data_IF_119412339059
#
_entry.id   IF_119412339059
#
_cell.length_a   1.000
_cell.length_b   1.000
_cell.length_c   1.000
_cell.angle_alpha   90.00
_cell.angle_beta   90.00
_cell.angle_gamma   90.00
#
_symmetry.space_group_name_H-M   'P 1'
#
loop_
_entity.id
_entity.type
_entity.pdbx_description
1 polymer ?
#
# COMPACT_ATOMS: atom_id res chain seq x y z
N UNK A 1 -0.89 29.81 -13.76
CA UNK A 1 -0.53 28.02 -13.85
C UNK A 1 1.10 28.10 -13.73
N UNK A 2 1.88 26.84 -13.08
CA UNK A 2 3.33 26.96 -13.47
C UNK A 2 3.59 26.05 -14.16
N UNK A 3 3.58 26.01 -15.63
CA UNK A 3 3.39 24.61 -16.40
C UNK A 3 4.54 24.26 -16.58
N UNK A 4 5.78 25.56 -16.45
CA UNK A 4 7.07 25.51 -16.94
C UNK A 4 7.90 24.36 -15.82
N UNK A 5 6.87 23.69 -15.07
CA UNK A 5 7.63 22.65 -14.42
C UNK A 5 7.44 21.01 -15.30
N UNK A 6 6.79 21.40 -16.13
CA UNK A 6 6.80 19.81 -17.56
C UNK A 6 7.31 20.44 -18.71
N UNK A 7 7.85 21.39 -19.14
CA UNK A 7 8.64 22.05 -20.11
C UNK A 7 9.36 20.49 -20.88
N UNK A 8 10.16 19.56 -20.10
CA UNK A 8 10.65 18.62 -21.03
C UNK A 8 9.40 17.79 -21.55
N UNK A 9 7.99 17.80 -21.51
CA UNK A 9 7.37 17.04 -21.73
C UNK A 9 6.18 18.09 -22.93
N UNK A 10 6.30 19.33 -22.25
CA UNK A 10 5.46 20.16 -23.08
C UNK A 10 5.95 20.72 -24.65
N UNK A 11 7.72 20.70 -24.34
CA UNK A 11 8.25 21.29 -25.56
C UNK A 11 8.46 19.59 -26.96
N UNK A 12 8.24 18.90 -26.06
CA UNK A 12 7.79 17.20 -26.79
C UNK A 12 6.67 17.19 -27.29
N UNK A 13 5.58 17.62 -27.11
CA UNK A 13 3.97 17.26 -27.20
C UNK A 13 4.05 16.84 -29.04
N UNK A 14 3.45 15.88 -29.07
CA UNK A 14 3.36 15.34 -30.67
C UNK A 14 2.03 16.07 -30.97
N UNK A 15 1.28 16.57 -30.66
CA UNK A 15 0.13 17.22 -30.81
C UNK A 15 -1.09 17.76 -29.66
N UNK A 16 -1.61 18.33 -29.55
CA UNK A 16 -2.96 18.76 -28.63
C UNK A 16 -3.42 17.78 -27.75
N UNK A 17 -2.67 18.18 -26.15
CA UNK A 17 -3.39 16.95 -25.43
C UNK A 17 -3.76 17.93 -24.10
N UNK A 18 -4.44 17.13 -22.97
CA UNK A 18 -4.40 18.04 -21.89
C UNK A 18 -3.68 17.37 -20.70
N UNK A 19 -3.65 18.05 -19.87
CA UNK A 19 -3.02 17.25 -18.59
C UNK A 19 -4.11 17.34 -17.91
N UNK A 20 -4.42 15.93 -17.14
CA UNK A 20 -5.61 16.10 -16.28
C UNK A 20 -5.50 15.22 -14.83
N UNK A 21 -6.90 15.45 -14.20
CA UNK A 21 -6.97 14.31 -12.90
C UNK A 21 -6.20 15.07 -11.33
N UNK A 22 -5.38 14.13 -11.08
CA UNK A 22 -4.52 14.70 -10.11
C UNK A 22 -3.57 15.58 -10.41
N UNK A 23 -2.80 15.52 -11.29
CA UNK A 23 -1.52 16.25 -11.85
C UNK A 23 -2.50 17.94 -11.97
N UNK A 24 -3.55 17.95 -11.96
CA UNK A 24 -4.28 19.47 -12.41
C UNK A 24 -4.36 19.98 -10.91
N UNK A 25 -5.14 18.89 -9.99
CA UNK A 25 -5.42 19.41 -9.05
C UNK A 25 -4.58 19.69 -7.82
N UNK A 26 -3.21 18.81 -8.12
CA UNK A 26 -1.80 18.97 -7.48
C UNK A 26 -1.48 20.76 -7.79
N UNK A 27 -1.03 20.94 -9.45
CA UNK A 27 -0.99 22.17 -9.67
C UNK A 27 -1.64 23.42 -9.07
N UNK A 28 -2.99 23.15 -9.47
CA UNK A 28 -3.80 24.13 -8.53
C UNK A 28 -3.63 24.46 -7.27
N UNK A 29 -3.11 23.31 -6.47
CA UNK A 29 -3.08 23.54 -5.04
C UNK A 29 -1.58 23.91 -4.59
N UNK A 30 -0.66 24.26 -5.97
CA UNK A 30 0.68 24.26 -5.50
C UNK A 30 1.74 22.83 -4.81
N UNK A 31 1.36 22.20 -4.44
CA UNK A 31 1.68 21.07 -4.07
C UNK A 31 3.22 20.24 -5.07
N UNK A 32 4.36 20.17 -3.80
CA UNK A 32 5.44 19.50 -4.24
C UNK A 32 5.25 18.65 -5.73
N UNK A 33 5.91 18.55 -6.55
CA UNK A 33 5.76 17.80 -7.77
C UNK A 33 5.73 16.34 -7.15
N UNK A 34 4.46 15.32 -7.67
CA UNK A 34 4.73 13.72 -7.80
C UNK A 34 5.35 14.17 -9.33
N UNK A 35 6.50 13.55 -9.92
CA UNK A 35 6.49 13.46 -11.25
C UNK A 35 5.85 12.31 -12.12
N UNK A 36 4.66 12.31 -11.71
CA UNK A 36 3.67 11.76 -12.23
C UNK A 36 2.74 13.46 -13.20
N UNK A 37 2.69 12.78 -14.11
CA UNK A 37 2.18 13.67 -15.47
C UNK A 37 1.07 12.84 -16.02
N UNK A 38 0.12 12.86 -16.10
CA UNK A 38 -1.55 11.99 -16.18
C UNK A 38 -1.50 13.36 -17.79
N UNK A 39 -1.50 12.82 -19.15
CA UNK A 39 -2.28 13.20 -20.02
C UNK A 39 -3.26 12.85 -20.74
N UNK A 40 -4.36 13.12 -20.98
CA UNK A 40 -5.58 12.62 -21.70
C UNK A 40 -5.35 13.58 -23.38
N UNK A 41 -5.78 12.55 -24.19
CA UNK A 41 -5.69 12.57 -25.50
C UNK A 41 -7.11 12.20 -26.12
N UNK A 42 -7.50 13.52 -27.13
CA UNK A 42 -8.91 13.28 -27.65
C UNK A 42 -8.28 12.52 -29.21
N UNK A 43 -8.22 11.40 -29.17
CA UNK A 43 -7.96 10.37 -30.38
C UNK A 43 -6.86 9.13 -29.84
N UNK A 44 -5.97 9.04 -30.39
CA UNK A 44 -5.17 7.28 -30.50
C UNK A 44 -3.86 8.43 -29.51
N UNK A 45 -4.36 7.89 -28.11
CA UNK A 45 -3.27 7.76 -27.51
C UNK A 45 -2.30 7.12 -27.00
N UNK A 46 -2.31 6.25 -27.78
CA UNK A 46 -1.07 4.85 -27.91
C UNK A 46 0.00 5.41 -28.65
N UNK A 47 -0.44 6.07 -30.01
CA UNK A 47 0.14 6.89 -31.05
C UNK A 47 0.79 7.43 -30.44
N UNK A 48 -0.06 8.72 -29.86
CA UNK A 48 0.21 10.31 -29.39
C UNK A 48 1.76 9.33 -28.10
N UNK A 49 1.81 8.44 -27.48
CA UNK A 49 2.70 8.14 -26.18
C UNK A 49 3.94 7.79 -26.97
N UNK A 50 3.85 6.87 -28.25
CA UNK A 50 4.78 6.46 -29.15
C UNK A 50 5.79 7.91 -29.44
N UNK A 51 4.91 8.60 -30.67
CA UNK A 51 5.47 9.49 -30.94
C UNK A 51 6.38 10.46 -29.99
N UNK A 52 5.69 10.50 -28.48
CA UNK A 52 6.05 11.57 -27.40
C UNK A 52 7.41 10.95 -26.98
N UNK A 53 7.58 9.52 -26.35
CA UNK A 53 8.57 8.98 -25.94
C UNK A 53 9.83 8.87 -27.12
N UNK A 54 9.53 8.86 -28.56
CA UNK A 54 10.53 9.03 -29.46
C UNK A 54 11.21 10.45 -29.55
N UNK A 55 10.73 11.96 -29.24
CA UNK A 55 10.73 13.00 -29.53
C UNK A 55 11.48 13.22 -28.02
N UNK A 56 11.29 12.32 -27.04
CA UNK A 56 11.90 13.16 -25.29
C UNK A 56 13.32 12.03 -25.20
N UNK A 57 13.50 10.60 -26.30
CA UNK A 57 14.42 9.99 -25.63
C UNK A 57 14.06 9.05 -25.10
N UNK A 58 12.64 8.59 -25.02
CA UNK A 58 12.22 7.81 -23.65
C UNK A 58 11.39 6.20 -24.64
N UNK A 59 10.88 5.62 -23.81
CA UNK A 59 10.47 4.50 -24.51
C UNK A 59 8.85 4.51 -23.85
N UNK A 60 8.38 4.08 -24.79
CA UNK A 60 6.69 3.68 -24.31
C UNK A 60 5.98 2.48 -24.31
N UNK A 61 5.82 2.08 -23.18
CA UNK A 61 4.75 0.83 -22.72
C UNK A 61 3.19 0.94 -22.72
N UNK A 62 2.41 0.04 -23.66
CA UNK A 62 1.56 0.18 -23.95
C UNK A 62 0.23 -0.77 -23.25
N UNK A 63 -0.68 -0.23 -22.47
CA UNK A 63 -1.74 -1.40 -21.75
C UNK A 63 -2.77 -1.85 -22.68
N UNK A 64 -2.77 -2.09 -23.75
CA UNK A 64 -3.96 -2.56 -24.62
C UNK A 64 -5.17 -2.94 -24.50
N UNK A 65 -6.08 -2.13 -23.17
CA UNK A 65 -7.56 -2.56 -23.05
C UNK A 65 -8.05 -1.05 -23.23
N UNK A 66 -7.53 -0.12 -22.97
CA UNK A 66 -8.11 1.02 -22.96
C UNK A 66 -7.39 2.33 -23.25
N UNK A 67 -6.53 2.09 -24.30
CA UNK A 67 -5.76 2.97 -24.97
C UNK A 67 -4.90 3.64 -24.09
N UNK A 68 -4.20 3.28 -23.20
CA UNK A 68 -3.58 4.04 -22.65
C UNK A 68 -2.16 3.57 -22.21
N UNK A 69 -0.83 4.52 -22.32
CA UNK A 69 0.03 4.03 -22.29
C UNK A 69 1.23 4.97 -21.09
N UNK A 70 2.69 4.55 -20.54
CA UNK A 70 3.33 5.01 -19.93
C UNK A 70 4.81 5.05 -21.07
N UNK A 71 5.10 6.55 -20.77
CA UNK A 71 6.07 6.79 -21.48
C UNK A 71 7.25 7.25 -20.29
N UNK A 72 8.27 6.56 -20.23
CA UNK A 72 9.39 6.36 -19.48
C UNK A 72 10.75 7.25 -20.23
N UNK A 73 11.21 8.49 -19.14
CA UNK A 73 12.50 8.96 -20.18
C UNK A 73 13.82 9.23 -18.99
N UNK A 74 14.03 9.84 -19.22
CA UNK A 74 15.69 10.08 -18.27
C UNK A 74 15.40 10.60 -16.69
N UNK A 75 16.00 9.66 -15.83
CA UNK A 75 15.97 9.57 -14.60
C UNK A 75 14.74 9.31 -13.59
N UNK A 76 14.30 8.10 -14.93
CA UNK A 76 12.77 7.32 -14.26
C UNK A 76 11.59 7.97 -13.60
N UNK A 77 11.51 9.43 -14.35
CA UNK A 77 10.15 10.05 -14.74
C UNK A 77 9.70 9.76 -15.94
N UNK A 78 7.97 9.48 -15.86
CA UNK A 78 6.90 9.10 -16.65
C UNK A 78 5.96 9.57 -16.66
N UNK A 79 5.62 9.79 -17.89
CA UNK A 79 4.09 10.59 -18.19
C UNK A 79 3.09 9.59 -18.87
N UNK A 80 1.92 9.37 -18.15
CA UNK A 80 0.96 8.49 -18.29
C UNK A 80 -0.05 9.23 -19.59
N UNK A 81 -0.31 8.55 -20.52
CA UNK A 81 -0.91 8.52 -21.34
C UNK A 81 -2.37 8.23 -21.79
N UNK A 82 -3.44 8.71 -21.91
CA UNK A 82 -4.74 8.20 -21.85
C UNK A 82 -5.64 8.16 -23.15
N UNK A 83 -6.13 7.86 -23.95
CA UNK A 83 -7.39 8.21 -24.50
C UNK A 83 -8.25 8.43 -24.10
N UNK A 84 -9.15 10.08 -24.25
CA UNK A 84 -10.29 10.44 -23.41
C UNK A 84 -11.26 9.16 -23.94
N UNK A 85 -11.75 9.24 -23.12
CA UNK A 85 -12.62 8.11 -23.19
C UNK A 85 -14.70 9.06 -22.24
N UNK A 86 -15.59 8.05 -22.82
CA UNK A 86 -16.54 7.58 -21.89
C UNK A 86 -16.66 6.69 -21.14
N UNK A 87 -17.35 6.28 -20.12
CA UNK A 87 -18.18 5.45 -19.28
C UNK A 87 -19.53 5.02 -19.42
N UNK A 88 -20.25 3.60 -19.31
CA UNK A 88 -21.41 3.84 -19.09
C UNK A 88 -21.80 2.76 -18.30
N UNK A 89 -22.72 2.47 -17.23
CA UNK A 89 -22.50 1.67 -16.18
C UNK A 89 -23.54 1.04 -16.73
N UNK A 90 -23.71 -0.52 -17.19
CA UNK A 90 -25.02 -1.38 -17.23
C UNK A 90 -25.78 -1.95 -15.99
N UNK A 91 -25.06 -1.85 -14.86
CA UNK A 91 -25.58 -1.81 -13.63
C UNK A 91 -24.63 -1.85 -12.94
N UNK A 92 -25.38 -1.55 -11.60
CA UNK A 92 -24.69 -1.01 -10.06
C UNK A 92 -23.27 -1.84 -9.86
N UNK A 93 -22.04 -1.10 -9.69
CA UNK A 93 -20.56 -1.47 -9.34
C UNK A 93 -20.11 -2.83 -10.53
N UNK A 94 -21.20 -2.38 -11.50
CA UNK A 94 -20.54 -3.05 -12.78
C UNK A 94 -18.99 -2.77 -13.32
N UNK A 95 -18.36 -3.11 -13.87
CA UNK A 95 -17.28 -2.74 -14.97
C UNK A 95 -17.60 -2.26 -16.04
N UNK A 96 -17.11 -0.63 -16.10
CA UNK A 96 -17.61 0.17 -17.20
C UNK A 96 -17.46 -0.32 -18.76
N UNK A 97 -18.50 -0.20 -19.36
CA UNK A 97 -18.43 -0.24 -21.12
C UNK A 97 -17.54 1.09 -21.43
N UNK A 98 -16.52 1.25 -21.96
CA UNK A 98 -15.89 2.06 -22.60
C UNK A 98 -15.86 2.40 -24.02
N UNK A 99 -15.91 3.40 -24.52
CA UNK A 99 -15.51 4.16 -25.46
C UNK A 99 -14.67 5.21 -25.89
N UNK A 100 -14.04 5.52 -26.73
CA UNK A 100 -13.67 7.12 -27.59
C UNK A 100 -14.70 7.81 -26.97
N UNK A 101 -13.92 9.28 -26.29
CA UNK A 101 -14.82 10.42 -25.76
C UNK A 101 -14.44 11.26 -27.42
N UNK A 102 -15.43 12.30 -27.52
CA UNK A 102 -15.63 12.61 -29.04
C UNK A 102 -14.57 14.65 -28.06
N UNK A 103 -15.05 14.48 -26.57
CA UNK A 103 -14.00 15.53 -26.22
C UNK A 103 -13.47 15.78 -24.90
N UNK A 104 -13.13 16.48 -24.48
CA UNK A 104 -12.09 16.19 -22.97
C UNK A 104 -13.35 16.87 -21.73
N UNK A 105 -14.28 17.38 -22.28
CA UNK A 105 -15.48 17.48 -21.45
C UNK A 105 -16.22 16.07 -21.06
N UNK A 106 -16.76 15.33 -22.20
CA UNK A 106 -17.12 14.03 -21.95
C UNK A 106 -16.03 13.40 -21.20
N UNK A 107 -15.06 13.40 -21.16
CA UNK A 107 -13.67 12.56 -20.13
C UNK A 107 -14.10 13.09 -18.78
N UNK A 108 -14.02 14.35 -18.61
CA UNK A 108 -14.27 14.43 -17.14
C UNK A 108 -15.61 14.29 -16.41
N UNK A 109 -16.83 13.71 -17.53
CA UNK A 109 -18.18 13.47 -16.99
C UNK A 109 -18.26 12.36 -16.11
N UNK A 110 -17.07 11.32 -16.59
CA UNK A 110 -16.89 9.80 -15.90
C UNK A 110 -15.79 9.58 -14.80
N UNK A 111 -15.23 11.10 -14.54
CA UNK A 111 -14.50 11.01 -13.11
C UNK A 111 -15.16 10.71 -11.29
N UNK A 112 -14.45 10.80 -10.89
CA UNK A 112 -14.67 10.43 -9.22
C UNK A 112 -15.56 12.25 -9.00
N UNK A 113 -14.74 12.88 -8.24
CA UNK A 113 -15.01 14.15 -7.77
C UNK A 113 -14.85 15.26 -8.84
N UNK A 114 -15.50 16.41 -8.22
CA UNK A 114 -15.48 17.57 -8.98
C UNK A 114 -13.90 17.99 -9.41
N UNK A 115 -12.94 17.96 -7.91
CA UNK A 115 -11.60 18.39 -7.80
C UNK A 115 -10.44 17.61 -8.63
N UNK A 116 -10.85 16.47 -9.02
CA UNK A 116 -10.01 15.54 -10.66
C UNK A 116 -10.87 15.60 -11.54
N UNK A 117 -11.98 16.30 -11.91
CA UNK A 117 -12.94 16.74 -13.73
C UNK A 117 -12.65 17.91 -13.97
N UNK A 118 -11.07 18.06 -13.97
CA UNK A 118 -10.68 19.01 -14.72
C UNK A 118 -9.37 18.73 -15.20
N UNK A 119 -9.37 19.85 -16.49
CA UNK A 119 -8.57 19.54 -17.59
C UNK A 119 -7.17 21.12 -17.61
N UNK A 120 -6.43 20.43 -18.14
CA UNK A 120 -5.63 21.69 -18.78
C UNK A 120 -5.17 21.55 -20.12
N UNK A 121 -5.94 22.41 -21.09
CA UNK A 121 -5.16 22.14 -22.70
C UNK A 121 -3.88 22.50 -22.61
N UNK A 122 -2.73 21.58 -23.84
CA UNK A 122 -1.36 21.96 -23.81
C UNK A 122 -1.23 22.28 -25.52
N UNK A 123 -0.48 22.93 -25.64
CA UNK A 123 0.51 23.54 -25.12
C UNK A 123 -0.57 25.12 -24.68
N UNK A 124 -1.89 25.16 -25.09
CA UNK A 124 -2.38 26.66 -24.82
C UNK A 124 -2.30 26.88 -23.14
N UNK A 125 -2.40 26.05 -22.31
CA UNK A 125 -2.74 26.39 -20.73
C UNK A 125 -3.91 27.28 -20.43
N UNK A 126 -4.87 26.66 -20.90
CA UNK A 126 -6.39 26.57 -20.75
C UNK A 126 -7.21 25.87 -19.74
N UNK A 127 -7.72 26.66 -18.85
CA UNK A 127 -8.38 25.47 -17.51
C UNK A 127 -9.51 24.84 -18.35
N UNK A 128 -10.24 23.57 -18.05
CA UNK A 128 -11.62 23.78 -18.68
C UNK A 128 -12.09 22.85 -17.39
N UNK A 129 -13.25 23.08 -16.73
CA UNK A 129 -13.42 22.76 -15.24
C UNK A 129 -15.16 23.09 -15.52
N UNK A 130 -15.59 22.14 -16.26
CA UNK A 130 -17.28 22.20 -16.65
C UNK A 130 -18.03 21.62 -15.20
N UNK A 131 -17.13 21.20 -14.35
CA UNK A 131 -17.73 20.54 -12.69
C UNK A 131 -17.43 21.39 -11.93
N UNK A 132 -17.40 22.74 -11.66
CA UNK A 132 -16.72 24.12 -11.22
C UNK A 132 -15.46 22.98 -9.78
N UNK A 133 -14.11 21.78 -9.95
CA UNK A 133 -13.52 21.48 -9.38
C UNK A 133 -12.66 22.84 -9.14
N UNK A 134 -12.57 23.58 -9.27
CA UNK A 134 -11.38 24.81 -8.82
C UNK A 134 -11.95 25.47 -7.54
N UNK A 135 -13.53 25.85 -7.63
CA UNK A 135 -14.39 26.28 -6.78
C UNK A 135 -14.10 25.59 -5.42
N UNK A 136 -14.63 23.90 -5.73
CA UNK A 136 -14.57 22.96 -4.62
C UNK A 136 -13.20 22.77 -4.17
N UNK A 137 -11.97 23.29 -4.93
CA UNK A 137 -10.49 22.83 -4.04
C UNK A 137 -10.07 23.85 -3.25
N UNK A 138 -10.71 25.64 -3.64
CA UNK A 138 -10.75 26.72 -2.45
C UNK A 138 -11.68 26.24 -1.66
N UNK A 139 -12.84 25.42 -1.72
CA UNK A 139 -13.68 25.73 -0.54
C UNK A 139 -13.14 24.03 0.10
N UNK A 140 -12.14 23.89 0.27
CA UNK A 140 -11.36 22.18 0.62
C UNK A 140 -12.33 21.47 0.55
N UNK A 141 -13.30 21.05 -0.69
CA UNK A 141 -14.70 20.40 -0.85
C UNK A 141 -14.23 18.77 -1.87
N UNK A 142 -14.92 17.71 -1.31
CA UNK A 142 -15.25 16.60 -2.35
C UNK A 142 -16.16 16.60 -2.52
N UNK A 143 -16.89 16.58 -3.74
CA UNK A 143 -17.85 16.48 -4.15
C UNK A 143 -18.45 15.35 -5.51
N UNK A 144 -18.77 14.42 -5.66
CA UNK A 144 -19.12 13.52 -6.68
C UNK A 144 -19.90 14.77 -7.93
N UNK A 145 -19.87 13.90 -9.08
CA UNK A 145 -20.06 15.00 -9.97
C UNK A 145 -22.13 14.42 -10.49
N UNK A 146 -21.80 13.61 -9.88
CA UNK A 146 -23.83 13.28 -10.53
C UNK A 146 -24.60 12.35 -8.93
N UNK A 147 -25.44 12.09 -8.47
CA UNK A 147 -26.43 11.35 -7.34
C UNK A 147 -26.04 9.69 -7.35
N UNK A 148 -26.02 9.01 -8.80
CA UNK A 148 -25.63 8.11 -8.89
C UNK A 148 -24.23 7.41 -8.51
N UNK A 149 -23.07 8.54 -8.38
CA UNK A 149 -21.69 8.61 -9.08
C UNK A 149 -21.21 7.16 -7.91
N UNK A 150 -21.40 7.00 -7.15
CA UNK A 150 -21.24 5.99 -5.60
C UNK A 150 -22.05 4.87 -5.96
N UNK A 151 -23.11 4.52 -6.73
CA UNK A 151 -24.07 3.40 -7.35
C UNK A 151 -23.38 2.56 -8.48
N UNK A 152 -22.73 3.80 -9.18
CA UNK A 152 -22.25 3.56 -10.66
C UNK A 152 -20.79 2.87 -10.17
N UNK A 153 -19.97 3.32 -9.50
CA UNK A 153 -18.64 2.85 -8.89
C UNK A 153 -18.70 2.75 -7.40
N UNK A 154 -19.28 2.28 -6.70
CA UNK A 154 -18.83 1.97 -5.32
C UNK A 154 -17.58 2.12 -4.64
N UNK A 155 -16.35 2.02 -5.81
CA UNK A 155 -14.79 2.31 -4.79
C UNK A 155 -14.54 3.41 -5.23
N UNK A 156 -15.76 4.33 -4.90
CA UNK A 156 -15.40 6.08 -5.16
C UNK A 156 -15.73 6.39 -3.35
N UNK A 157 -16.68 5.29 -2.77
CA UNK A 157 -16.54 5.51 -1.25
C UNK A 157 -15.01 5.66 -0.50
N UNK A 158 -14.24 4.53 -1.04
CA UNK A 158 -13.19 4.23 -0.41
C UNK A 158 -11.80 5.65 -0.54
N UNK A 159 -11.82 5.94 -2.32
CA UNK A 159 -11.72 6.74 -2.44
C UNK A 159 -11.80 7.84 -2.08
N UNK A 160 -13.11 8.78 -1.62
CA UNK A 160 -13.57 9.73 -1.14
C UNK A 160 -12.56 9.69 0.53
N UNK A 161 -12.84 8.96 1.45
CA UNK A 161 -12.41 8.43 2.21
C UNK A 161 -10.65 8.82 2.21
N UNK A 162 -9.88 8.36 1.23
CA UNK A 162 -9.15 8.74 1.19
C UNK A 162 -8.32 10.01 0.67
N UNK A 163 -9.42 10.71 -0.14
CA UNK A 163 -9.29 11.91 -0.63
C UNK A 163 -9.12 12.83 0.50
N UNK A 164 -10.53 12.95 1.85
CA UNK A 164 -10.65 13.57 2.41
C UNK A 164 -9.34 13.40 3.63
N UNK A 165 -8.73 12.27 3.75
CA UNK A 165 -7.46 12.09 4.46
C UNK A 165 -6.45 13.09 3.83
N UNK A 166 -5.77 12.52 2.44
CA UNK A 166 -4.62 13.13 1.79
C UNK A 166 -4.61 15.01 1.51
N UNK A 167 -5.91 15.14 1.18
CA UNK A 167 -5.75 16.62 0.87
C UNK A 167 -6.18 17.60 1.85
N UNK A 168 -6.52 17.17 3.55
CA UNK A 168 -7.21 17.77 4.42
C UNK A 168 -8.81 18.56 4.44
N UNK A 169 -9.32 17.66 3.74
CA UNK A 169 -10.71 18.33 2.48
C UNK A 169 -11.80 17.63 3.92
N UNK A 170 -12.85 17.55 3.11
CA UNK A 170 -14.28 17.35 3.40
C UNK A 170 -15.07 17.17 2.30
N UNK A 171 -16.17 15.54 2.13
CA UNK A 171 -17.37 15.58 1.91
C UNK A 171 -18.39 16.59 2.14
N UNK A 172 -18.90 17.26 0.59
CA UNK A 172 -20.01 17.95 1.12
C UNK A 172 -20.94 17.31 1.31
N UNK A 173 -22.32 18.35 2.12
CA UNK A 173 -23.23 17.69 2.29
C UNK A 173 -24.32 16.89 1.71
N UNK A 174 -23.81 17.15 0.41
CA UNK A 174 -25.49 16.58 -0.36
C UNK A 174 -24.30 15.59 -1.29
N UNK A 175 -22.88 14.76 -0.90
CA UNK A 175 -22.22 14.20 -1.24
C UNK A 175 -22.35 12.67 -0.10
N UNK A 176 -21.75 12.85 0.82
CA UNK A 176 -22.35 12.15 2.26
C UNK A 176 -23.41 11.97 2.26
N UNK A 177 -24.78 12.78 1.98
CA UNK A 177 -26.27 12.40 2.14
C UNK A 177 -26.42 10.87 1.19
N UNK A 178 -25.53 10.46 0.22
CA UNK A 178 -25.61 9.54 -1.17
C UNK A 178 -24.56 8.58 -0.35
N UNK A 179 -24.11 8.53 0.76
CA UNK A 179 -23.44 7.45 1.02
C UNK A 179 -24.27 5.56 1.32
N UNK A 180 -25.47 6.73 2.46
CA UNK A 180 -26.12 5.15 3.02
C UNK A 180 -27.04 4.33 1.94
N UNK A 181 -27.13 4.96 0.88
CA UNK A 181 -27.60 4.67 0.07
C UNK A 181 -26.62 3.51 -1.09
N UNK A 182 -25.49 3.81 -1.12
CA UNK A 182 -24.84 3.75 -2.15
C UNK A 182 -23.73 1.85 -0.81
N UNK A 183 -24.05 2.04 0.11
CA UNK A 183 -23.04 0.63 1.01
C UNK A 183 -23.66 -0.29 0.56
N UNK A 184 -24.96 -0.90 -0.11
CA UNK A 184 -25.40 -1.92 -0.13
C UNK A 184 -24.54 -2.69 -1.51
N UNK A 185 -24.16 -1.82 -2.28
CA UNK A 185 -23.36 -1.64 -3.74
C UNK A 185 -21.88 -2.17 -3.58
N UNK A 186 -21.61 -2.27 -2.59
CA UNK A 186 -20.29 -2.20 -2.06
C UNK A 186 -20.20 -3.93 -2.01
N UNK A 187 -20.87 -4.61 -1.07
CA UNK A 187 -20.76 -5.89 -1.11
C UNK A 187 -20.94 -6.74 -2.89
N UNK A 188 -21.21 -6.29 -3.85
CA UNK A 188 -21.24 -6.26 -5.75
C UNK A 188 -19.84 -6.24 -6.12
N UNK A 189 -19.24 -5.59 -5.57
CA UNK A 189 -17.89 -5.39 -5.60
C UNK A 189 -16.91 -6.58 -6.17
N UNK A 190 -16.15 -7.19 -6.89
CA UNK A 190 -15.00 -7.89 -6.89
C UNK A 190 -14.51 -7.65 -5.44
N UNK A 191 -13.52 -8.74 -4.76
CA UNK A 191 -12.80 -9.20 -3.58
C UNK A 191 -11.35 -8.05 -4.17
N UNK A 192 -10.72 -8.13 -5.60
CA UNK A 192 -9.83 -7.52 -6.16
C UNK A 192 -10.01 -6.27 -6.11
N UNK A 193 -11.20 -5.62 -6.60
CA UNK A 193 -11.36 -3.72 -6.40
C UNK A 193 -11.47 -3.84 -4.80
N UNK A 194 -12.38 -4.11 -4.31
CA UNK A 194 -11.95 -3.87 -2.57
C UNK A 194 -10.50 -3.55 -2.20
N UNK A 195 -9.80 -4.65 -2.18
CA UNK A 195 -8.70 -5.03 -2.02
C UNK A 195 -7.77 -4.20 -2.48
N UNK A 196 -7.67 -3.72 -3.67
CA UNK A 196 -6.77 -2.51 -4.15
C UNK A 196 -6.98 -0.75 -3.96
N UNK A 197 -8.51 -0.93 -3.62
CA UNK A 197 -8.66 0.23 -2.68
C UNK A 197 -8.18 0.30 -1.39
N UNK A 198 -8.45 -0.83 -0.78
CA UNK A 198 -7.56 -0.54 0.56
C UNK A 198 -5.92 -0.69 0.56
N UNK A 199 -5.28 -1.67 -0.50
CA UNK A 199 -3.49 -1.00 -0.42
C UNK A 199 -3.49 0.17 -0.79
N UNK A 200 -4.26 0.94 -1.63
CA UNK A 200 -4.46 2.26 -1.82
C UNK A 200 -4.26 3.32 -1.09
N UNK A 201 -5.22 2.63 0.14
CA UNK A 201 -5.22 3.49 1.46
C UNK A 201 -4.25 2.76 2.07
N UNK A 202 -3.58 2.34 2.27
CA UNK A 202 -2.94 1.70 3.24
C UNK A 202 -1.29 2.57 2.62
N UNK A 203 -1.35 2.41 1.88
CA UNK A 203 0.33 3.53 0.92
C UNK A 203 -0.17 4.78 1.63
N UNK A 204 -1.14 5.68 2.15
CA UNK A 204 -1.20 6.71 2.06
C UNK A 204 -0.53 7.07 3.61
N UNK A 205 0.18 8.69 3.90
CA UNK A 205 0.78 8.45 5.39
C UNK A 205 0.21 8.77 6.60
N UNK A 206 -1.33 9.41 6.39
CA UNK A 206 -2.13 8.94 7.42
C UNK A 206 -3.12 7.95 7.01
N UNK A 207 -2.82 6.77 6.41
CA UNK A 207 -3.59 5.69 6.44
C UNK A 207 -4.60 5.55 7.82
N UNK A 208 -4.18 5.63 8.73
CA UNK A 208 -5.33 5.22 10.25
C UNK A 208 -6.19 5.66 10.04
N UNK A 209 -6.40 7.20 9.27
CA UNK A 209 -7.02 8.06 9.69
C UNK A 209 -8.16 7.95 8.62
N UNK A 210 -7.71 7.58 7.45
CA UNK A 210 -8.44 7.06 6.32
C UNK A 210 -9.35 5.57 6.60
N UNK A 211 -8.84 4.91 7.34
CA UNK A 211 -9.74 3.72 8.10
C UNK A 211 -10.91 4.34 8.72
N UNK A 212 -10.30 5.25 9.73
CA UNK A 212 -11.57 5.46 11.00
C UNK A 212 -12.37 6.37 10.15
N UNK A 213 -12.01 7.09 8.77
CA UNK A 213 -13.49 7.62 8.09
C UNK A 213 -14.03 6.83 7.46
N UNK A 214 -13.47 5.34 6.83
CA UNK A 214 -14.44 4.22 6.03
C UNK A 214 -15.34 3.78 6.79
N UNK A 215 -14.64 3.75 8.60
CA UNK A 215 -15.49 2.90 9.69
C UNK A 215 -17.03 4.24 10.04
N UNK A 216 -16.61 5.40 9.87
CA UNK A 216 -17.71 6.28 10.04
C UNK A 216 -18.66 6.11 9.07
N UNK A 217 -18.46 5.84 7.74
CA UNK A 217 -19.16 6.17 6.73
C UNK A 217 -19.98 4.89 6.28
N UNK A 218 -19.09 3.62 7.23
CA UNK A 218 -20.08 2.40 7.28
C UNK A 218 -19.29 1.58 5.68
N UNK A 219 -18.48 1.72 5.02
CA UNK A 219 -17.82 1.26 4.18
C UNK A 219 -16.99 -0.11 4.49
N UNK A 220 -16.11 -0.02 5.62
CA UNK A 220 -15.64 -1.08 6.41
C UNK A 220 -16.48 -2.32 6.16
N UNK A 221 -17.85 -2.41 6.90
CA UNK A 221 -18.65 -3.42 7.53
C UNK A 221 -18.80 -3.47 5.88
N UNK A 222 -19.51 -2.84 5.42
CA UNK A 222 -20.44 -3.21 3.89
C UNK A 222 -19.48 -3.71 2.82
N UNK A 223 -17.99 -3.61 3.33
CA UNK A 223 -16.34 -4.25 2.83
C UNK A 223 -16.07 -6.00 3.11
N UNK A 224 -17.27 -6.03 4.39
CA UNK A 224 -17.17 -7.57 5.24
C UNK A 224 -15.77 -7.23 5.72
N UNK A 225 -15.13 -6.46 6.06
CA UNK A 225 -14.57 -5.94 6.84
C UNK A 225 -14.41 -5.28 7.88
N UNK A 226 -13.51 -4.89 9.44
CA UNK A 226 -13.26 -4.18 10.19
C UNK A 226 -12.31 -3.80 10.57
N UNK A 227 -11.85 -2.54 11.34
CA UNK A 227 -10.54 -2.00 11.82
C UNK A 227 -10.76 -2.01 13.03
N UNK A 228 -9.89 -3.01 14.10
CA UNK A 228 -10.09 -2.89 15.77
C UNK A 228 -10.37 -1.98 16.36
N UNK A 229 -11.69 -1.41 17.15
CA UNK A 229 -11.53 -0.96 18.17
C UNK A 229 -10.22 -0.09 18.67
N UNK A 230 -9.10 -0.49 17.88
CA UNK A 230 -8.10 0.59 19.30
C UNK A 230 -8.05 1.00 18.01
N UNK A 231 -8.00 2.42 17.92
CA UNK A 231 -7.14 3.48 17.08
C UNK A 231 -5.42 3.72 17.13
N UNK A 232 -5.41 3.62 16.32
CA UNK A 232 -3.45 3.34 16.14
C UNK A 232 -2.93 1.95 16.27
N UNK A 233 -3.47 1.07 15.54
CA UNK A 233 -3.03 -0.60 15.42
C UNK A 233 -2.33 0.11 14.57
N UNK A 234 -2.44 0.48 13.24
CA UNK A 234 -1.72 0.24 12.17
C UNK A 234 -0.59 1.17 12.68
N UNK A 235 -0.53 2.81 12.55
CA UNK A 235 -0.29 3.32 13.00
C UNK A 235 1.30 2.80 14.34
N UNK A 236 0.83 1.91 15.61
CA UNK A 236 1.77 1.55 15.88
C UNK A 236 2.39 0.37 15.40
N UNK A 237 2.11 -0.32 14.34
CA UNK A 237 2.93 -1.45 13.53
C UNK A 237 3.68 -0.90 12.58
N UNK A 238 3.50 0.26 11.91
CA UNK A 238 4.23 1.39 11.48
C UNK A 238 5.17 1.58 12.07
N UNK A 239 5.01 2.22 13.14
CA UNK A 239 6.10 2.64 14.23
C UNK A 239 7.34 1.97 14.55
N UNK A 240 6.63 0.51 15.00
CA UNK A 240 7.81 -0.68 15.21
C UNK A 240 7.97 -1.16 14.03
N UNK A 241 7.80 -1.19 12.67
CA UNK A 241 8.25 -1.25 11.51
C UNK A 241 9.38 -1.09 11.43
N UNK A 242 9.65 0.27 11.55
CA UNK A 242 10.08 1.39 11.05
C UNK A 242 11.63 1.64 12.53
N UNK A 243 10.59 1.56 13.54
CA UNK A 243 11.83 1.69 14.64
C UNK A 243 13.23 0.06 14.75
N UNK A 244 12.47 -0.88 14.18
CA UNK A 244 13.30 -2.04 14.42
C UNK A 244 13.87 -2.62 12.90
N UNK A 245 13.72 -1.48 11.84
CA UNK A 245 14.60 -1.71 10.46
C UNK A 245 13.32 -3.16 10.09
N UNK A 246 12.43 -3.39 9.84
CA UNK A 246 11.52 -4.64 9.40
C UNK A 246 11.40 -4.86 8.14
N UNK A 247 11.65 -3.44 7.42
CA UNK A 247 11.24 -3.31 6.05
C UNK A 247 9.89 -3.45 5.50
N UNK A 248 8.72 -3.64 6.03
CA UNK A 248 7.41 -4.55 6.44
C UNK A 248 6.64 -3.16 4.97
N UNK A 249 6.07 -4.11 3.79
CA UNK A 249 5.20 -3.29 2.88
C UNK A 249 4.11 -2.43 4.23
N UNK A 250 3.39 -1.00 3.30
CA UNK A 250 2.23 -0.50 3.99
C UNK A 250 0.83 -1.52 3.88
N UNK A 251 0.95 -2.43 2.83
CA UNK A 251 -0.14 -3.21 2.26
C UNK A 251 0.11 -4.71 3.59
N UNK A 252 1.36 -5.30 3.49
CA UNK A 252 1.38 -6.13 5.10
C UNK A 252 0.91 -5.50 6.06
N UNK A 253 1.91 -4.37 6.69
CA UNK A 253 1.07 -3.85 7.85
C UNK A 253 -0.18 -3.47 7.64
N UNK A 254 -0.97 -3.28 6.64
CA UNK A 254 -2.40 -2.69 7.07
C UNK A 254 -3.23 -4.05 7.24
N UNK A 255 -2.77 -5.15 6.38
CA UNK A 255 -3.65 -6.24 6.75
C UNK A 255 -3.20 -6.74 7.92
N UNK A 256 -2.43 -6.61 8.32
CA UNK A 256 -2.31 -7.24 10.32
C UNK A 256 -2.93 -6.38 10.81
N UNK A 257 -3.23 -5.17 10.64
CA UNK A 257 -4.59 -4.32 11.44
C UNK A 257 -5.73 -4.29 11.12
N UNK A 258 -5.72 -5.25 9.76
CA UNK A 258 -7.31 -5.19 9.39
C UNK A 258 -7.88 -6.44 10.24
N UNK A 259 -8.99 -6.60 11.00
CA UNK A 259 -10.37 -7.41 11.08
C UNK A 259 -11.01 -7.91 10.01
N UNK A 260 -10.54 -9.26 9.72
CA UNK A 260 -11.64 -9.73 9.05
C UNK A 260 -11.97 -10.95 9.24
N UNK A 261 -13.72 -11.54 8.79
CA UNK A 261 -13.75 -12.81 8.77
C UNK A 261 -12.92 -14.11 8.27
N UNK A 262 -12.79 -15.09 8.54
CA UNK A 262 -12.36 -16.27 8.26
C UNK A 262 -12.46 -16.43 6.58
N UNK A 263 -11.16 -16.60 5.78
CA UNK A 263 -11.66 -16.75 4.31
C UNK A 263 -11.98 -15.29 3.69
N UNK A 264 -12.50 -14.07 4.25
CA UNK A 264 -12.32 -12.51 3.67
C UNK A 264 -11.27 -12.70 3.06
N UNK A 265 -10.21 -12.31 3.49
CA UNK A 265 -8.95 -12.28 2.58
C UNK A 265 -8.48 -12.75 1.46
N UNK A 266 -9.13 -14.03 1.22
CA UNK A 266 -9.40 -15.08 0.22
C UNK A 266 -10.38 -14.66 -0.43
N UNK A 267 -11.33 -14.31 -0.87
CA UNK A 267 -12.29 -13.38 -1.04
C UNK A 267 -11.91 -12.10 -1.96
N UNK A 268 -11.19 -11.69 -1.23
CA UNK A 268 -10.34 -10.32 -1.15
C UNK A 268 -9.27 -10.32 -1.98
N UNK A 269 -8.76 -11.68 -2.75
CA UNK A 269 -7.62 -12.40 -3.35
C UNK A 269 -6.41 -11.37 -3.15
N UNK A 270 -6.19 -11.63 -2.04
CA UNK A 270 -5.09 -11.34 -1.26
C UNK A 270 -4.52 -12.57 -1.38
N UNK A 271 -2.83 -12.19 -1.82
CA UNK A 271 -1.53 -13.48 -1.82
C UNK A 271 -1.74 -13.98 -0.57
N UNK A 272 -1.75 -15.47 -1.01
CA UNK A 272 -1.76 -16.65 -0.13
C UNK A 272 -1.25 -16.75 1.04
N UNK A 273 0.51 -16.53 0.59
CA UNK A 273 1.42 -16.27 1.45
C UNK A 273 0.94 -15.11 2.65
N UNK A 274 0.07 -13.88 2.59
CA UNK A 274 -0.03 -12.58 3.35
C UNK A 274 -1.08 -13.63 4.24
N UNK A 275 -2.59 -14.32 3.71
CA UNK A 275 -3.21 -14.92 4.25
C UNK A 275 -2.85 -15.68 5.36
N UNK A 276 -2.34 -16.48 4.86
CA UNK A 276 -1.35 -17.26 6.15
C UNK A 276 -0.97 -16.65 7.29
N UNK A 277 -0.34 -15.71 6.92
CA UNK A 277 0.87 -15.05 7.62
C UNK A 277 0.36 -13.74 8.86
N UNK A 278 -0.96 -13.15 8.02
CA UNK A 278 -2.07 -12.74 9.51
C UNK A 278 -2.96 -13.65 9.81
N UNK A 279 -3.51 -14.34 9.23
CA UNK A 279 -4.70 -15.62 10.01
C UNK A 279 -3.81 -15.70 11.23
N UNK A 280 -2.07 -16.41 11.00
CA UNK A 280 -1.38 -16.68 12.07
C UNK A 280 -1.12 -15.73 13.23
N UNK A 281 -0.93 -14.41 12.82
CA UNK A 281 -0.66 -13.40 13.31
C UNK A 281 -2.09 -13.03 14.87
N UNK A 282 -2.93 -13.19 13.92
CA UNK A 282 -4.27 -13.11 14.97
C UNK A 282 -4.48 -14.01 15.61
N UNK A 283 -4.66 -15.48 15.63
CA UNK A 283 -5.18 -16.43 16.09
C UNK A 283 -3.80 -16.96 17.52
N UNK A 284 -2.54 -16.92 17.17
CA UNK A 284 -1.51 -17.01 18.10
C UNK A 284 -0.66 -15.78 18.47
N UNK A 285 -0.87 -14.34 18.76
CA UNK A 285 -0.50 -13.46 19.65
C UNK A 285 -0.86 -13.61 20.82
N UNK A 286 -1.50 -13.78 21.31
CA UNK A 286 -1.94 -14.08 22.81
C UNK A 286 -1.64 -15.00 23.25
N UNK A 287 -1.26 -16.35 22.41
CA UNK A 287 -0.67 -17.24 23.05
C UNK A 287 0.90 -17.44 22.68
N UNK A 288 1.43 -16.73 22.12
CA UNK A 288 2.47 -15.97 22.25
C UNK A 288 3.39 -15.57 23.02
N UNK A 289 2.42 -14.11 23.36
CA UNK A 289 2.51 -13.71 24.48
C UNK A 289 2.33 -14.17 25.85
N UNK A 290 1.24 -15.11 26.18
CA UNK A 290 1.50 -16.01 27.43
C UNK A 290 2.63 -17.09 27.70
N UNK A 291 3.16 -17.32 26.23
CA UNK A 291 4.65 -18.72 26.38
C UNK A 291 5.66 -17.38 26.52
N UNK A 292 5.69 -16.44 26.05
CA UNK A 292 6.73 -15.74 27.14
C UNK A 292 6.50 -14.99 28.42
N UNK A 293 5.96 -14.82 29.20
CA UNK A 293 5.98 -15.25 30.85
C UNK A 293 6.64 -16.03 31.26
N UNK A 294 7.00 -17.19 30.62
CA UNK A 294 7.58 -18.22 30.96
C UNK A 294 8.92 -18.34 30.64
N UNK A 295 9.09 -17.54 29.65
CA UNK A 295 10.65 -17.33 29.01
C UNK A 295 11.58 -16.36 29.73
N UNK A 296 12.32 -17.12 30.28
CA UNK A 296 13.21 -16.74 31.40
C UNK A 296 14.68 -16.47 30.98
N UNK A 297 14.86 -17.08 29.06
CA UNK A 297 16.72 -17.10 28.68
C UNK A 297 16.38 -16.47 27.16
N UNK A 298 16.84 -15.80 26.63
CA UNK A 298 17.09 -15.15 25.50
C UNK A 298 16.64 -16.10 24.12
N UNK A 299 17.54 -17.08 24.93
CA UNK A 299 16.99 -18.61 23.66
C UNK A 299 15.37 -19.28 23.66
N UNK A 300 15.07 -18.97 24.83
CA UNK A 300 13.69 -19.60 24.94
C UNK A 300 12.82 -18.40 24.29
N UNK A 301 13.21 -17.23 24.23
CA UNK A 301 12.39 -16.07 23.79
C UNK A 301 12.49 -15.91 22.04
N UNK A 302 13.78 -16.45 21.66
CA UNK A 302 13.49 -17.07 20.45
C UNK A 302 12.96 -18.38 19.82
N UNK A 303 13.10 -19.02 20.48
CA UNK A 303 12.35 -20.18 20.61
C UNK A 303 10.71 -20.07 20.34
N UNK A 304 10.08 -19.29 20.87
CA UNK A 304 8.92 -19.35 20.95
C UNK A 304 8.22 -18.56 19.65
N UNK A 305 9.30 -17.41 19.80
CA UNK A 305 9.09 -16.48 18.40
C UNK A 305 9.29 -16.95 16.83
N UNK A 306 10.04 -17.64 16.77
CA UNK A 306 10.43 -18.72 15.64
C UNK A 306 9.53 -19.23 15.41
N UNK A 307 9.21 -20.37 16.45
CA UNK A 307 7.47 -20.74 16.08
C UNK A 307 6.30 -20.58 15.84
N UNK A 308 6.00 -19.28 16.07
CA UNK A 308 4.92 -18.37 15.56
C UNK A 308 5.10 -17.33 14.35
N UNK A 309 6.16 -16.76 14.25
CA UNK A 309 6.93 -16.13 12.75
C UNK A 309 6.87 -14.58 13.43
N UNK A 310 7.82 -13.71 12.75
CA UNK A 310 8.08 -12.78 12.75
C UNK A 310 6.86 -11.93 12.80
N UNK A 311 5.64 -12.19 11.99
CA UNK A 311 4.27 -11.39 12.32
C UNK A 311 3.93 -11.15 13.51
N UNK A 312 3.65 -12.28 13.87
CA UNK A 312 2.89 -12.77 15.15
C UNK A 312 3.89 -11.75 16.13
N UNK A 313 4.68 -12.16 16.06
CA UNK A 313 5.42 -11.39 17.28
C UNK A 313 5.39 -9.78 17.22
N UNK A 314 5.57 -9.40 16.07
CA UNK A 314 5.40 -7.49 16.10
C UNK A 314 3.84 -7.47 15.91
N UNK A 315 2.43 -8.58 15.56
CA UNK A 315 1.31 -7.94 16.19
C UNK A 315 1.35 -8.31 17.39
N UNK A 316 1.80 -8.90 17.88
CA UNK A 316 1.72 -9.21 19.50
C UNK A 316 2.02 -8.15 20.52
N UNK A 317 2.83 -7.58 19.61
CA UNK A 317 3.81 -6.23 20.94
C UNK A 317 3.07 -5.12 20.53
N UNK A 318 2.41 -4.86 18.94
CA UNK A 318 1.49 -3.50 18.58
C UNK A 318 0.31 -3.53 19.56
N UNK A 319 0.03 -4.97 19.71
CA UNK A 319 -1.82 -5.03 20.38
C UNK A 319 -1.37 -4.39 21.94
N UNK A 320 0.03 -5.06 22.34
CA UNK A 320 -0.02 -4.82 24.16
C UNK A 320 1.78 -5.27 24.13
N UNK A 321 2.05 -4.32 24.99
CA UNK A 321 3.26 -4.22 25.69
C UNK A 321 3.85 -5.80 25.96
N UNK A 322 5.15 -6.09 25.35
CA UNK A 322 5.79 -7.46 26.35
C UNK A 322 7.09 -7.12 25.97
N UNK A 323 7.64 -7.00 27.69
CA UNK A 323 8.97 -7.09 27.40
C UNK A 323 10.12 -7.85 26.62
N UNK A 324 10.06 -9.17 26.74
CA UNK A 324 10.84 -10.55 26.26
C UNK A 324 10.34 -9.83 24.53
N UNK A 325 8.86 -9.57 23.88
CA UNK A 325 9.10 -9.01 22.63
C UNK A 325 10.36 -7.68 22.09
N UNK A 326 10.11 -7.01 22.72
CA UNK A 326 10.96 -5.71 22.89
C UNK A 326 12.25 -6.32 22.98
N UNK A 327 13.25 -7.25 23.51
CA UNK A 327 14.38 -7.95 24.04
C UNK A 327 14.26 -8.65 22.62
N UNK A 328 13.80 -9.67 21.90
CA UNK A 328 13.84 -10.37 20.80
C UNK A 328 14.29 -9.08 19.85
N UNK A 329 13.67 -8.30 19.40
CA UNK A 329 13.42 -6.79 18.46
C UNK A 329 14.78 -6.38 18.42
N UNK A 330 15.05 -6.19 19.54
CA UNK A 330 16.18 -4.84 20.09
C UNK A 330 17.32 -5.89 20.27
N UNK A 331 17.32 -7.10 20.61
CA UNK A 331 18.78 -7.67 21.32
C UNK A 331 18.89 -9.03 20.05
N UNK A 332 17.79 -9.60 20.01
CA UNK A 332 18.11 -11.17 19.91
C UNK A 332 17.62 -11.77 18.41
N UNK A 333 17.21 -11.53 17.70
CA UNK A 333 16.61 -11.15 16.60
C UNK A 333 17.95 -11.21 15.40
N UNK A 334 18.86 -10.17 15.57
CA UNK A 334 20.35 -10.44 15.04
C UNK A 334 21.45 -11.16 15.00
N UNK A 335 20.73 -12.08 16.25
CA UNK A 335 22.03 -12.37 17.19
C UNK A 335 22.45 -13.95 15.81
N UNK A 336 23.57 -13.92 15.39
CA UNK A 336 24.36 -14.61 14.51
C UNK A 336 25.55 -15.66 15.32
N UNK A 337 25.85 -16.78 15.05
CA UNK A 337 27.24 -17.59 15.21
C UNK A 337 28.86 -16.73 14.47
N UNK A 338 29.58 -16.59 14.92
CA UNK A 338 30.33 -16.01 13.97
C UNK A 338 31.79 -17.39 13.91
N UNK A 339 31.22 -18.56 14.07
CA UNK A 339 31.69 -19.81 14.11
C UNK A 339 30.32 -20.70 13.01
N UNK A 340 31.44 -21.25 12.05
CA UNK A 340 30.12 -22.51 10.98
C UNK A 340 31.03 -23.45 10.65
N UNK A 341 30.50 -24.57 10.05
CA UNK A 341 30.78 -25.75 9.82
C UNK A 341 31.69 -26.21 9.76
N UNK A 342 32.96 -24.93 9.08
CA UNK A 342 34.28 -25.45 8.50
C UNK A 342 34.99 -25.38 9.66
N UNK A 343 34.62 -24.49 10.91
CA UNK A 343 35.43 -24.23 11.86
C UNK A 343 35.35 -25.50 13.09
N UNK A 344 34.19 -26.27 13.11
CA UNK A 344 34.20 -27.49 13.95
C UNK A 344 34.84 -28.44 12.84
N UNK A 345 34.83 -28.28 11.75
CA UNK A 345 35.52 -29.89 10.57
C UNK A 345 36.79 -29.26 11.22
N UNK A 346 37.55 -27.85 11.37
CA UNK A 346 38.64 -27.61 11.62
C UNK A 346 39.64 -27.94 13.48
N UNK A 347 38.37 -28.51 14.08
CA UNK A 347 38.21 -29.04 15.29
C UNK A 347 38.52 -30.34 15.82
N UNK A 348 38.13 -31.01 14.56
CA UNK A 348 37.96 -32.27 14.15
C UNK A 348 36.30 -33.15 14.23
N UNK A 349 35.35 -32.59 14.00
CA UNK A 349 34.13 -32.87 13.79
C UNK A 349 33.54 -32.81 12.48
N UNK A 350 33.86 -34.11 12.20
CA UNK A 350 33.51 -34.88 10.61
C UNK A 350 32.08 -34.39 10.32
N UNK A 351 31.93 -33.88 9.40
CA UNK A 351 30.37 -33.60 8.74
C UNK A 351 29.41 -34.80 8.97
N UNK A 352 28.56 -34.32 9.96
CA UNK A 352 27.14 -34.95 10.22
C UNK A 352 26.14 -34.29 10.94
N UNK A 353 24.91 -34.96 11.32
CA UNK A 353 24.16 -34.02 11.97
C UNK A 353 24.65 -33.83 13.47
N UNK A 354 25.59 -34.50 14.12
CA UNK A 354 25.71 -33.33 15.30
C UNK A 354 26.57 -31.87 14.95
N UNK A 355 26.92 -32.04 13.81
CA UNK A 355 27.35 -30.09 13.65
C UNK A 355 26.26 -29.25 13.75
N UNK A 356 24.90 -29.56 13.34
CA UNK A 356 24.13 -29.34 13.45
C UNK A 356 23.52 -29.23 14.99
N UNK A 357 23.69 -30.33 15.88
CA UNK A 357 23.46 -29.88 17.22
C UNK A 357 24.28 -29.11 17.90
N UNK A 358 25.45 -29.06 17.41
CA UNK A 358 26.76 -28.31 18.30
C UNK A 358 26.25 -27.03 17.86
N UNK A 359 26.24 -26.73 16.47
CA UNK A 359 25.82 -24.91 16.28
C UNK A 359 24.86 -24.80 17.06
N UNK A 360 23.55 -25.55 16.96
CA UNK A 360 22.55 -25.66 17.80
C UNK A 360 22.71 -24.91 19.41
N UNK A 361 23.36 -25.72 19.62
CA UNK A 361 23.78 -25.22 21.38
C UNK A 361 24.67 -24.33 21.23
N UNK A 362 25.41 -24.09 20.60
CA UNK A 362 26.56 -22.75 20.55
C UNK A 362 26.22 -21.19 20.66
N UNK A 363 24.66 -21.42 19.39
CA UNK A 363 23.73 -20.17 19.18
C UNK A 363 22.78 -20.06 20.19
N UNK A 364 22.38 -21.18 21.28
CA UNK A 364 21.65 -20.94 22.38
C UNK A 364 22.71 -20.63 23.30
N UNK A 365 23.30 -20.51 23.69
CA UNK A 365 24.68 -19.91 24.73
C UNK A 365 24.32 -18.76 23.73
N UNK A 366 24.70 -18.04 22.93
CA UNK A 366 25.19 -17.09 22.40
C UNK A 366 23.94 -16.19 23.17
N UNK A 367 22.83 -16.68 22.38
CA UNK A 367 21.23 -15.96 22.79
C UNK A 367 21.05 -15.44 24.42
N UNK A 368 22.00 -16.26 25.32
CA UNK A 368 21.78 -16.77 26.80
C UNK A 368 22.97 -15.87 27.10
N UNK A 369 23.91 -15.06 26.54
CA UNK A 369 24.98 -14.25 26.61
C UNK A 369 25.96 -14.94 27.57
N UNK A 370 26.08 -16.45 27.60
CA UNK A 370 26.76 -17.42 27.32
C UNK A 370 28.80 -17.26 27.14
N UNK A 371 28.48 -16.97 25.87
CA UNK A 371 29.80 -16.48 24.88
C UNK A 371 29.04 -15.39 24.34
N UNK A 372 30.18 -14.79 23.89
CA UNK A 372 29.78 -13.44 23.76
C UNK A 372 30.85 -12.85 22.18
N UNK A 373 32.03 -13.72 21.76
CA UNK A 373 33.24 -13.52 20.71
C UNK A 373 33.74 -14.97 20.47
N UNK A 374 34.12 -14.63 18.85
CA UNK A 374 34.25 -15.85 18.10
C UNK A 374 35.04 -17.01 19.13
N UNK A 375 35.95 -16.44 19.90
CA UNK A 375 37.43 -17.11 20.84
C UNK A 375 36.41 -18.13 21.62
N UNK A 376 35.10 -17.16 22.38
CA UNK A 376 34.16 -17.67 22.87
C UNK A 376 33.70 -19.15 22.71
N UNK A 377 32.97 -18.99 21.57
CA UNK A 377 32.63 -19.99 20.92
C UNK A 377 33.33 -21.35 20.17
N UNK A 378 34.56 -20.74 19.85
CA UNK A 378 35.52 -21.73 19.63
C UNK A 378 35.85 -22.72 20.60
N UNK A 379 36.07 -22.29 22.10
CA UNK A 379 36.04 -23.12 23.22
C UNK A 379 34.75 -24.03 23.48
N UNK A 380 33.40 -22.68 23.50
CA UNK A 380 32.41 -24.12 24.07
C UNK A 380 32.17 -25.23 22.63
N UNK A 381 32.72 -24.93 21.35
CA UNK A 381 32.75 -26.12 20.58
C UNK A 381 33.68 -27.14 20.74
N UNK A 382 35.09 -26.92 20.87
CA UNK A 382 35.97 -27.76 21.81
C UNK A 382 34.95 -28.76 22.99
N UNK A 383 34.75 -28.13 24.08
CA UNK A 383 34.03 -28.85 24.90
C UNK A 383 32.76 -29.65 24.47
N UNK A 384 32.10 -29.02 23.44
CA UNK A 384 30.63 -29.97 22.96
C UNK A 384 31.16 -30.94 22.34
N UNK A 385 31.97 -30.71 21.61
CA UNK A 385 32.64 -32.34 21.01
C UNK A 385 33.19 -33.15 21.54
N UNK A 386 33.82 -32.64 22.79
CA UNK A 386 34.28 -33.82 23.35
C UNK A 386 33.83 -34.42 24.22
N UNK A 387 32.63 -33.97 24.25
CA UNK A 387 31.03 -34.77 25.22
C UNK A 387 30.35 -35.92 24.36
#
# INVERSE_FOLDING_TARGET
MKLERFAPVLDALPGPAYLVGGSVRDLLLDLPDRFDVDLAVVGDGEQFARELAERIGGTAVTHGKFGTATVRYEGGAHVDVATARTETYAAPAALPEVAPAATIEDDLRRRDFTINAMAVSLPGGELVDPHQGRRDLELRCIRVLHDRSFVDDPTRLFRAARYEVRLAFALDAWTEGLVPAALRYVEELSGARIRDELYAIFDEALAEWALVRLHALGVDEAAGVSFPAHAGLLSRLQELSDLYDLGLSPQRLGLLALDAPVGRLDELKVPRQLVTSVERAHGEAASLRARLEDARTGAAIVEQVEHSGPDTALYALAVDDSPPLREYFEQLRDVRLEVDGNDLAALGLAESPRVGEVLGELRRRKLNGDVRTREAELAAARELISE
#
